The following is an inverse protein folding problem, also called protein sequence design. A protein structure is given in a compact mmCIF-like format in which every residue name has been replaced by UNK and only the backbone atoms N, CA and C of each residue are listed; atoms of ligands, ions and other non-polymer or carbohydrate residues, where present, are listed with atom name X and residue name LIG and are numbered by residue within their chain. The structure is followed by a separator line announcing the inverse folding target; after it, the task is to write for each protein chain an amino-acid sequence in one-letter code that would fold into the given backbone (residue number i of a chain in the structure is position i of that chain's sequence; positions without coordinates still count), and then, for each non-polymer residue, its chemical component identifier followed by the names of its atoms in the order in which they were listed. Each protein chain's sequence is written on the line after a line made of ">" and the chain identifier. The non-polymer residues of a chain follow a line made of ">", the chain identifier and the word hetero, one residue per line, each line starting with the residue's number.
data_IF_608001940197
#
_entry.id   IF_608001940197
#
_cell.length_a   1.000
_cell.length_b   1.000
_cell.length_c   1.000
_cell.angle_alpha   90.00
_cell.angle_beta   90.00
_cell.angle_gamma   90.00
#
_symmetry.space_group_name_H-M   'P 1'
#
loop_
_entity.id
_entity.type
_entity.pdbx_description
1 polymer ?
#
# COMPACT_ATOMS: atom_id res chain seq x y z
N UNK A 1 34.72 -6.91 7.21
CA UNK A 1 33.62 -6.86 8.14
C UNK A 1 32.71 -5.67 7.81
N UNK A 2 33.23 -4.83 6.93
CA UNK A 2 32.52 -3.41 6.74
C UNK A 2 30.93 -3.62 5.67
N UNK A 3 31.22 -4.82 4.79
CA UNK A 3 30.33 -5.08 3.70
C UNK A 3 29.09 -6.00 4.10
N UNK A 4 29.21 -6.32 4.80
CA UNK A 4 27.76 -7.25 5.82
C UNK A 4 26.78 -6.17 6.26
N UNK A 5 27.40 -4.88 7.02
CA UNK A 5 26.28 -4.10 7.51
C UNK A 5 25.32 -3.24 6.63
N UNK A 6 26.01 -2.89 5.47
CA UNK A 6 25.63 -2.15 4.57
C UNK A 6 23.68 -2.60 4.18
N UNK A 7 23.92 -3.79 3.70
CA UNK A 7 22.18 -4.17 3.28
C UNK A 7 21.68 -4.48 5.13
N UNK A 8 22.02 -4.22 6.00
CA UNK A 8 20.81 -4.35 7.20
C UNK A 8 20.26 -2.30 6.89
N UNK A 9 21.51 -1.47 6.98
CA UNK A 9 20.92 -0.25 7.45
C UNK A 9 20.12 0.10 5.89
N UNK A 10 20.81 -0.22 5.10
CA UNK A 10 19.29 -0.01 3.33
C UNK A 10 18.18 -0.79 4.02
N UNK A 11 18.25 -1.48 4.88
CA UNK A 11 16.62 -2.24 4.70
C UNK A 11 16.27 -1.70 5.70
N UNK A 12 16.67 -0.96 6.83
CA UNK A 12 16.29 -0.50 8.00
C UNK A 12 15.73 1.20 7.75
N UNK A 13 16.69 1.74 6.38
CA UNK A 13 16.30 3.09 5.76
C UNK A 13 15.09 3.41 4.99
N UNK A 14 15.26 2.36 4.27
CA UNK A 14 14.01 1.96 3.58
C UNK A 14 13.03 1.91 3.97
N UNK A 15 12.51 0.85 5.51
CA UNK A 15 11.64 0.60 5.90
C UNK A 15 11.07 2.02 6.74
N UNK A 16 11.57 2.69 7.21
CA UNK A 16 11.75 4.06 7.63
C UNK A 16 10.76 4.80 6.99
N UNK A 17 12.00 5.42 5.60
CA UNK A 17 11.70 5.91 4.72
C UNK A 17 9.99 5.68 4.34
N UNK A 18 9.67 4.39 4.40
CA UNK A 18 8.38 4.14 3.46
C UNK A 18 7.53 4.21 4.43
N UNK A 19 7.50 3.89 5.93
CA UNK A 19 6.65 4.81 7.07
C UNK A 19 6.31 6.24 7.13
N UNK A 20 7.26 7.18 6.92
CA UNK A 20 7.56 8.20 7.24
C UNK A 20 6.57 8.65 6.02
N UNK A 21 6.72 8.46 4.82
CA UNK A 21 5.79 9.14 3.24
C UNK A 21 4.63 8.22 3.43
N UNK A 22 3.94 7.58 4.31
CA UNK A 22 3.00 6.72 4.70
C UNK A 22 2.33 7.89 5.98
N UNK A 23 3.19 8.17 6.58
CA UNK A 23 3.05 9.21 7.87
C UNK A 23 1.79 10.29 7.84
N UNK A 24 2.43 11.06 6.47
CA UNK A 24 2.24 12.36 6.29
C UNK A 24 0.73 12.60 5.92
N UNK A 25 0.07 12.21 5.12
CA UNK A 25 -1.23 12.40 5.55
C UNK A 25 -1.88 12.32 7.10
N UNK A 26 -1.87 11.48 7.44
CA UNK A 26 -2.02 11.18 9.25
C UNK A 26 -1.67 12.84 9.80
N UNK A 27 -0.55 13.37 9.77
CA UNK A 27 -0.02 14.14 10.34
C UNK A 27 -0.38 15.89 10.05
N UNK A 28 -0.83 15.41 8.48
CA UNK A 28 -1.00 17.14 7.87
C UNK A 28 -2.28 17.11 6.96
N UNK A 29 -2.99 15.68 7.04
CA UNK A 29 -4.60 15.83 6.30
C UNK A 29 -4.24 15.37 5.27
N UNK A 30 -5.40 14.54 5.03
CA UNK A 30 -5.41 14.50 3.17
C UNK A 30 -4.66 15.33 1.74
N UNK A 31 -4.96 16.82 2.32
CA UNK A 31 -4.25 17.67 1.58
C UNK A 31 -2.36 16.97 0.89
N UNK A 32 -2.41 16.25 1.90
CA UNK A 32 -0.89 15.88 2.03
C UNK A 32 -0.77 14.42 1.27
N UNK A 33 -1.50 13.82 0.53
CA UNK A 33 -1.64 12.48 0.51
C UNK A 33 -0.33 12.19 -1.35
N UNK A 34 -0.11 13.05 -1.48
CA UNK A 34 1.22 12.89 -2.34
C UNK A 34 2.28 12.12 -2.03
N UNK A 35 2.84 12.23 -0.81
CA UNK A 35 3.83 11.15 -0.64
C UNK A 35 3.19 9.42 -0.63
N UNK A 36 2.12 9.57 -0.31
CA UNK A 36 1.73 8.11 -0.32
C UNK A 36 1.90 7.35 -1.71
N UNK A 37 2.20 7.91 -2.76
CA UNK A 37 2.04 7.61 -4.02
C UNK A 37 3.55 6.83 -3.86
N UNK A 38 4.75 7.25 -3.25
CA UNK A 38 5.99 6.96 -3.23
C UNK A 38 6.43 6.04 -2.23
N UNK A 39 5.31 5.82 -1.33
CA UNK A 39 5.49 4.79 -0.06
C UNK A 39 6.20 3.66 -0.28
N UNK A 40 5.80 2.77 -1.41
CA UNK A 40 6.09 1.31 -1.77
C UNK A 40 7.20 1.55 -2.40
N UNK A 41 7.91 2.56 -3.32
CA UNK A 41 9.18 2.22 -4.05
C UNK A 41 10.54 2.45 -2.83
N UNK A 42 10.87 2.73 -1.18
CA UNK A 42 11.51 2.24 -0.76
C UNK A 42 11.44 0.71 -0.24
N UNK A 43 10.02 0.30 0.09
CA UNK A 43 10.42 -1.21 0.07
C UNK A 43 10.53 -2.02 -0.94
N UNK A 44 10.21 -1.53 -1.89
CA UNK A 44 10.08 -2.39 -3.44
C UNK A 44 11.82 -2.16 -3.84
N UNK A 45 12.17 -1.25 -3.88
CA UNK A 45 13.88 -1.42 -4.06
C UNK A 45 14.25 -2.11 -2.92
N UNK A 46 14.68 -2.08 -1.69
CA UNK A 46 15.12 -2.73 -0.80
C UNK A 46 15.07 -4.52 -1.16
N UNK A 47 13.73 -4.79 -1.68
CA UNK A 47 13.29 -6.19 -2.14
C UNK A 47 14.17 -6.57 -3.22
N UNK A 48 14.16 -6.00 -4.44
CA UNK A 48 14.48 -5.90 -5.66
C UNK A 48 15.82 -6.41 -5.76
N UNK A 49 16.45 -5.08 -4.92
CA UNK A 49 18.21 -5.26 -4.58
C UNK A 49 18.91 -5.82 -3.69
N UNK A 50 18.33 -6.45 -3.04
CA UNK A 50 18.65 -7.17 -1.97
C UNK A 50 17.97 -8.52 -1.60
N UNK A 51 16.75 -8.75 -1.66
CA UNK A 51 16.07 -9.83 -2.14
C UNK A 51 14.61 -9.87 -0.81
N UNK A 52 13.80 -10.89 -0.90
CA UNK A 52 12.37 -10.91 -0.11
C UNK A 52 12.56 -10.63 1.48
N UNK A 53 14.13 -11.17 1.94
CA UNK A 53 13.88 -10.99 3.25
C UNK A 53 14.32 -9.55 4.14
N UNK A 54 14.75 -9.48 2.82
CA UNK A 54 15.31 -7.49 2.68
C UNK A 54 13.98 -6.29 2.59
N UNK A 55 12.95 -7.12 1.96
CA UNK A 55 11.97 -6.60 1.35
C UNK A 55 10.95 -6.78 3.50
N UNK A 56 10.75 -8.66 3.95
CA UNK A 56 10.25 -8.42 5.20
C UNK A 56 10.88 -7.57 6.15
N UNK A 57 12.20 -7.23 6.10
CA UNK A 57 12.46 -6.64 7.18
C UNK A 57 12.17 -4.90 7.09
N UNK A 58 12.25 -4.51 5.81
CA UNK A 58 11.72 -3.07 5.66
C UNK A 58 10.46 -2.56 6.06
N UNK A 59 9.34 -3.90 5.55
CA UNK A 59 8.18 -4.48 6.05
C UNK A 59 8.06 -4.16 7.59
N UNK A 60 8.77 -4.92 8.22
CA UNK A 60 8.48 -4.75 9.86
C UNK A 60 9.49 -3.74 10.29
N UNK A 61 10.37 -3.04 9.20
CA UNK A 61 10.65 -1.55 10.01
C UNK A 61 9.63 -0.57 10.00
N UNK A 62 9.43 -0.45 8.62
CA UNK A 62 7.89 0.12 8.81
C UNK A 62 7.08 0.33 9.49
N UNK A 63 6.50 -0.97 9.65
CA UNK A 63 5.41 -1.24 10.95
C UNK A 63 5.84 -0.27 12.35
N UNK A 64 7.05 -0.86 12.71
CA UNK A 64 7.20 -0.41 14.22
C UNK A 64 7.25 1.08 13.94
N UNK A 65 8.24 1.40 13.00
CA UNK A 65 8.05 3.16 12.82
C UNK A 65 6.66 3.89 12.99
N UNK A 66 5.62 3.45 12.01
CA UNK A 66 4.35 4.05 12.04
C UNK A 66 3.61 3.46 13.04
N UNK A 67 3.65 2.17 13.97
CA UNK A 67 3.27 1.85 15.53
C UNK A 67 3.54 3.06 16.43
N UNK A 68 4.87 3.58 15.98
CA UNK A 68 5.72 4.54 17.01
C UNK A 68 5.12 5.93 16.99
N UNK A 69 4.31 6.61 15.67
CA UNK A 69 3.79 7.69 15.01
C UNK A 69 2.35 7.53 15.79
N UNK A 70 1.82 6.85 15.64
CA UNK A 70 0.37 6.21 15.71
C UNK A 70 -0.12 6.73 17.25
N UNK A 71 0.94 5.62 18.12
CA UNK A 71 1.29 6.30 19.62
C UNK A 71 1.84 7.66 19.96
N UNK A 72 2.84 7.89 19.29
CA UNK A 72 2.94 9.32 19.62
C UNK A 72 2.01 10.35 19.43
N UNK A 73 0.95 10.34 18.29
CA UNK A 73 -0.16 11.10 17.53
C UNK A 73 -1.48 10.13 18.69
N UNK A 74 -1.55 9.30 19.52
CA UNK A 74 -2.66 9.17 20.36
C UNK A 74 -3.96 8.92 19.21
N UNK A 75 -3.39 8.23 18.06
CA UNK A 75 -4.48 7.92 17.01
C UNK A 75 -4.79 6.15 17.42
N UNK A 76 -5.77 5.69 16.47
CA UNK A 76 -6.09 4.27 16.48
C UNK A 76 -5.29 3.53 15.72
N UNK A 77 -5.21 2.42 15.87
CA UNK A 77 -4.28 0.94 15.31
C UNK A 77 -4.31 1.17 13.42
N UNK A 78 -5.84 1.63 13.15
CA UNK A 78 -5.88 1.42 11.56
C UNK A 78 -4.93 2.24 10.53
N UNK A 79 -3.82 3.00 11.16
CA UNK A 79 -2.44 3.09 10.09
C UNK A 79 -1.62 2.17 10.05
N UNK A 80 -1.64 1.80 10.74
CA UNK A 80 -0.46 0.09 11.24
C UNK A 80 -1.05 -0.68 10.30
N UNK A 81 -2.29 -0.99 10.38
CA UNK A 81 -3.02 -2.02 9.50
C UNK A 81 -3.06 -1.74 8.47
N UNK A 82 -3.47 -0.58 8.24
CA UNK A 82 -3.94 0.08 6.79
C UNK A 82 -2.22 -0.17 5.55
N UNK A 83 -0.93 0.18 6.81
CA UNK A 83 0.60 0.38 5.97
C UNK A 83 0.63 -0.81 5.77
N UNK A 84 0.66 -2.56 6.71
CA UNK A 84 0.55 -3.81 6.77
C UNK A 84 0.26 -4.44 5.88
N UNK A 85 -1.17 -4.01 5.22
CA UNK A 85 -1.87 -4.39 4.34
C UNK A 85 -2.18 -4.33 3.01
N UNK A 86 -1.60 -2.52 2.51
CA UNK A 86 -1.33 -2.06 1.28
C UNK A 86 0.03 -1.98 0.61
N UNK A 87 0.69 -1.96 1.41
CA UNK A 87 2.27 -1.99 1.22
C UNK A 87 3.18 -3.15 1.55
N UNK A 88 3.26 -3.14 3.23
CA UNK A 88 4.03 -4.46 2.99
C UNK A 88 4.22 -5.78 3.02
N UNK A 89 2.45 -6.33 3.32
CA UNK A 89 2.71 -7.42 2.66
C UNK A 89 2.71 -7.82 1.16
N UNK A 90 2.03 -7.27 0.69
CA UNK A 90 1.96 -6.87 -1.18
C UNK A 90 3.25 -6.85 -1.87
N UNK A 91 4.23 -5.90 -1.31
CA UNK A 91 5.36 -5.74 -1.60
C UNK A 91 6.78 -7.01 -1.26
N UNK A 92 6.12 -7.71 -0.27
CA UNK A 92 6.27 -9.04 0.18
C UNK A 92 6.68 -10.12 -0.82
N UNK A 93 4.89 -9.80 -0.96
CA UNK A 93 4.70 -11.24 -1.94
C UNK A 93 4.98 -10.59 -3.29
N UNK A 94 4.92 -9.80 -4.00
CA UNK A 94 5.39 -9.12 -5.31
C UNK A 94 6.76 -9.80 -5.26
N UNK A 95 7.78 -9.36 -4.30
CA UNK A 95 8.95 -9.51 -4.52
C UNK A 95 9.62 -10.84 -4.35
N UNK A 96 8.57 -11.44 -3.47
CA UNK A 96 8.60 -12.89 -3.61
C UNK A 96 8.48 -13.99 -4.89
N UNK A 97 7.42 -13.09 -5.60
CA UNK A 97 6.87 -14.43 -7.02
C UNK A 97 7.95 -13.79 -8.19
N UNK A 98 8.78 -12.35 -8.20
CA UNK A 98 9.25 -11.68 -9.16
C UNK A 98 10.94 -12.79 -8.96
N UNK A 99 10.65 -12.82 -7.20
CA UNK A 99 11.87 -13.33 -6.88
C UNK A 99 11.94 -14.98 -8.03
N UNK A 100 11.20 -15.34 -8.06
CA UNK A 100 10.81 -17.02 -8.79
C UNK A 100 11.02 -17.06 -9.91
N UNK A 101 12.55 -18.04 -10.12
CA UNK A 101 12.50 -18.72 -11.04
C UNK A 101 12.41 -19.90 -11.79
N UNK A 102 11.98 -20.37 -12.74
CA UNK A 102 11.97 -21.91 -13.25
C UNK A 102 13.10 -22.29 -14.32
N UNK A 103 13.89 -23.34 -14.25
CA UNK A 103 14.63 -23.47 -15.32
C UNK A 103 14.03 -24.04 -16.18
N UNK A 104 13.94 -23.55 -17.48
CA UNK A 104 13.67 -23.81 -19.12
C UNK A 104 13.71 -25.30 -18.96
N UNK A 105 13.04 -26.43 -20.08
CA UNK A 105 13.74 -27.71 -20.98
C UNK A 105 14.90 -27.77 -20.98
N UNK A 106 14.77 -26.04 -21.83
CA UNK A 106 16.60 -25.74 -22.38
C UNK A 106 17.60 -25.39 -21.90
N UNK A 107 17.42 -25.14 -20.37
CA UNK A 107 18.80 -24.94 -19.50
C UNK A 107 18.42 -23.20 -18.95
N UNK A 108 17.70 -22.73 -19.80
CA UNK A 108 17.18 -21.27 -19.49
C UNK A 108 16.66 -20.81 -18.03
N UNK A 109 16.95 -20.18 -17.62
CA UNK A 109 16.26 -19.30 -16.31
C UNK A 109 14.80 -18.48 -17.15
N UNK A 110 14.45 -18.55 -16.21
CA UNK A 110 13.09 -17.96 -16.58
C UNK A 110 12.47 -17.36 -15.45
N UNK A 111 12.33 -16.02 -15.49
CA UNK A 111 11.63 -15.24 -14.57
C UNK A 111 10.36 -15.04 -14.31
N UNK A 112 9.57 -15.24 -13.43
CA UNK A 112 8.03 -14.78 -13.19
C UNK A 112 7.58 -13.90 -14.44
N UNK A 113 6.84 -13.57 -15.24
CA UNK A 113 6.37 -12.21 -16.17
C UNK A 113 5.93 -11.12 -14.39
N UNK A 114 6.30 -10.04 -14.98
CA UNK A 114 5.73 -9.41 -13.91
C UNK A 114 3.99 -8.86 -14.01
N UNK A 115 3.35 -9.04 -14.95
CA UNK A 115 2.14 -9.72 -15.76
C UNK A 115 1.68 -10.16 -14.85
N UNK A 116 2.05 -11.65 -14.59
CA UNK A 116 1.49 -13.00 -13.50
C UNK A 116 1.57 -12.28 -12.16
N UNK A 117 2.33 -11.60 -11.78
CA UNK A 117 2.70 -10.94 -10.31
C UNK A 117 1.47 -10.34 -9.95
N UNK A 118 1.18 -9.55 -10.99
CA UNK A 118 -0.02 -8.26 -11.07
C UNK A 118 -0.97 -9.05 -10.91
N UNK A 119 -1.44 -10.05 -11.63
CA UNK A 119 -2.67 -10.28 -12.01
C UNK A 119 -3.08 -11.50 -10.40
N UNK A 120 -1.87 -11.67 -9.74
CA UNK A 120 -2.52 -12.52 -8.58
C UNK A 120 -2.28 -11.54 -7.82
N UNK A 121 -1.59 -10.53 -7.50
CA UNK A 121 -1.72 -8.94 -6.74
C UNK A 121 -3.55 -8.61 -6.76
N UNK A 122 -4.04 -8.24 -7.72
CA UNK A 122 -5.33 -8.15 -8.29
C UNK A 122 -6.39 -9.47 -7.61
N UNK A 123 -6.19 -10.43 -8.08
CA UNK A 123 -6.98 -11.85 -7.42
C UNK A 123 -7.52 -11.30 -5.78
N UNK A 124 -5.76 -11.26 -5.54
CA UNK A 124 -5.72 -11.14 -3.62
C UNK A 124 -6.46 -9.85 -3.46
N UNK A 125 -6.91 -8.82 -3.80
CA UNK A 125 -7.37 -7.59 -3.75
C UNK A 125 -8.65 -7.73 -4.07
N UNK A 126 -9.39 -8.24 -5.37
CA UNK A 126 -10.77 -8.42 -5.12
C UNK A 126 -10.99 -9.71 -3.92
N UNK A 127 -10.01 -10.52 -3.68
CA UNK A 127 -10.76 -11.45 -2.53
C UNK A 127 -10.60 -10.72 -1.06
N UNK A 128 -9.90 -9.93 -1.44
CA UNK A 128 -10.02 -9.08 0.67
C UNK A 128 -11.54 -8.26 0.19
N UNK A 129 -11.72 -7.72 -0.76
CA UNK A 129 -12.93 -6.78 -1.13
C UNK A 129 -14.00 -7.64 -0.93
N UNK A 130 -14.28 -8.93 -1.29
CA UNK A 130 -15.18 -10.11 -1.02
C UNK A 130 -15.48 -10.04 0.39
N UNK A 131 -14.61 -10.87 1.19
CA UNK A 131 -13.99 -10.38 2.50
C UNK A 131 -14.66 -9.27 3.16
N UNK A 132 -14.24 -8.30 3.10
CA UNK A 132 -14.72 -7.15 3.68
C UNK A 132 -16.20 -6.98 3.45
N UNK A 133 -16.49 -6.95 1.71
CA UNK A 133 -17.69 -6.62 2.06
C UNK A 133 -18.68 -7.70 2.91
N UNK A 134 -18.63 -8.79 2.76
CA UNK A 134 -19.29 -10.45 3.40
C UNK A 134 -19.07 -9.86 5.17
N UNK A 135 -18.24 -9.42 5.87
CA UNK A 135 -17.97 -8.87 6.96
C UNK A 135 -18.75 -8.02 7.25
N UNK A 136 -19.23 -6.57 6.43
CA UNK A 136 -19.86 -5.46 6.38
C UNK A 136 -21.44 -6.08 6.24
N UNK A 137 -21.92 -6.76 5.82
CA UNK A 137 -22.88 -7.82 5.08
C UNK A 137 -23.54 -8.07 6.77
N UNK A 138 -22.61 -8.65 7.38
CA UNK A 138 -23.20 -9.66 8.11
C UNK A 138 -23.10 -8.53 9.68
N UNK A 139 -22.69 -7.31 9.80
CA UNK A 139 -22.96 -6.07 10.55
C UNK A 139 -23.98 -5.30 10.72
N UNK A 140 -25.17 -5.94 9.71
CA UNK A 140 -26.66 -5.46 9.50
C UNK A 140 -26.15 -4.11 8.55
N UNK A 141 -24.77 -3.31 8.13
CA UNK A 141 -24.89 -2.00 7.34
C UNK A 141 -24.39 -2.12 6.22
N UNK A 142 -25.23 -1.36 5.23
CA UNK A 142 -25.30 -1.41 3.73
C UNK A 142 -23.67 -0.59 3.31
N UNK A 143 -23.14 -1.84 2.53
CA UNK A 143 -21.42 -1.07 2.16
C UNK A 143 -22.06 0.27 1.80
N UNK A 144 -22.73 0.98 0.89
CA UNK A 144 -23.41 2.02 0.62
C UNK A 144 -23.05 2.68 1.55
N UNK A 145 -23.26 2.86 2.52
CA UNK A 145 -24.08 3.85 3.59
C UNK A 145 -22.41 3.57 4.42
N UNK A 146 -22.07 2.91 4.40
CA UNK A 146 -20.66 2.63 5.49
C UNK A 146 -19.71 3.73 4.83
N UNK A 147 -19.36 3.43 3.00
CA UNK A 147 -18.65 4.37 2.10
C UNK A 147 -18.89 5.27 2.34
N UNK A 148 -20.10 6.06 2.19
CA UNK A 148 -20.32 7.44 2.20
C UNK A 148 -20.60 7.93 3.72
N UNK A 149 -20.38 7.13 4.64
CA UNK A 149 -20.07 7.88 6.17
C UNK A 149 -18.45 8.13 5.83
N UNK A 150 -17.43 7.46 5.16
CA UNK A 150 -16.15 7.91 5.08
C UNK A 150 -15.82 8.97 4.32
N UNK A 151 -16.88 9.11 2.86
CA UNK A 151 -16.51 9.81 1.96
C UNK A 151 -17.15 11.14 2.82
N UNK A 152 -18.29 11.19 2.95
CA UNK A 152 -18.78 12.88 3.69
C UNK A 152 -17.79 13.85 4.34
N UNK A 153 -17.05 12.91 5.61
CA UNK A 153 -15.88 13.98 6.13
C UNK A 153 -14.47 14.28 5.28
N UNK A 154 -14.45 13.67 4.16
CA UNK A 154 -13.29 13.37 3.29
C UNK A 154 -13.62 14.66 2.38
N UNK A 155 -14.92 14.90 1.79
CA UNK A 155 -15.57 15.80 0.83
C UNK A 155 -15.42 16.87 1.65
N UNK A 156 -16.19 17.00 2.75
CA UNK A 156 -16.22 18.31 3.78
C UNK A 156 -14.57 19.08 3.87
N UNK A 157 -13.67 18.11 4.05
CA UNK A 157 -12.38 18.68 4.37
C UNK A 157 -11.69 19.17 3.23
N UNK A 158 -11.87 18.52 1.70
CA UNK A 158 -11.65 18.86 0.48
C UNK A 158 -11.98 20.44 -0.20
N UNK A 159 -13.22 20.36 -0.10
CA UNK A 159 -14.28 21.41 -0.81
C UNK A 159 -15.11 21.79 0.92
N UNK A 160 -14.39 22.77 1.44
CA UNK A 160 -14.94 23.19 2.54
C UNK A 160 -16.05 24.47 1.97
N UNK A 161 -15.86 24.81 0.71
CA UNK A 161 -17.40 26.09 0.39
C UNK A 161 -18.44 25.35 0.11
N UNK A 162 -18.16 23.77 -0.22
CA UNK A 162 -19.96 23.33 -0.46
C UNK A 162 -20.56 22.84 0.92
N UNK A 163 -21.84 23.64 0.24
CA UNK A 163 -23.05 22.90 1.57
C UNK A 163 -23.19 21.42 1.40
N UNK A 164 -23.56 21.14 2.52
CA UNK A 164 -23.95 19.61 3.03
C UNK A 164 -24.38 18.66 2.33
N UNK A 165 -25.63 19.58 1.63
CA UNK A 165 -26.40 18.80 0.53
C UNK A 165 -25.73 18.56 -0.35
N UNK A 166 -24.48 19.01 -1.23
CA UNK A 166 -23.93 19.00 -2.12
C UNK A 166 -23.15 17.79 -2.16
N UNK A 167 -22.19 17.83 -0.62
CA UNK A 167 -21.31 16.76 -0.47
C UNK A 167 -22.03 15.50 0.08
N UNK A 168 -23.04 15.62 0.57
CA UNK A 168 -24.11 14.30 0.54
C UNK A 168 -24.59 13.88 -0.52
N UNK A 169 -24.41 14.63 -1.15
CA UNK A 169 -24.87 14.30 -3.30
C UNK A 169 -23.54 13.51 -3.69
N UNK A 170 -22.93 14.00 -3.68
CA UNK A 170 -21.51 13.52 -4.36
C UNK A 170 -21.05 12.38 -3.60
N UNK A 171 -20.95 12.43 -2.23
CA UNK A 171 -21.01 10.79 -1.48
C UNK A 171 -21.77 9.86 -1.96
N UNK A 172 -23.01 10.53 -1.93
CA UNK A 172 -24.13 9.00 -2.25
C UNK A 172 -23.68 8.80 -3.75
N UNK A 173 -23.63 9.00 -4.83
CA UNK A 173 -23.22 9.16 -5.96
C UNK A 173 -21.73 8.44 -6.09
N UNK A 174 -20.71 8.15 -5.41
CA UNK A 174 -19.43 8.08 -5.51
C UNK A 174 -19.17 6.78 -4.38
N UNK A 175 -20.62 6.75 -3.50
CA UNK A 175 -20.16 5.12 -2.79
C UNK A 175 -20.03 3.73 -3.23
N UNK A 176 -20.80 3.58 -4.33
CA UNK A 176 -20.92 2.79 -4.71
C UNK A 176 -19.82 2.07 -5.87
N UNK A 177 -19.16 3.11 -6.72
CA UNK A 177 -17.86 2.81 -7.21
C UNK A 177 -16.73 2.97 -7.01
N UNK A 178 -16.38 3.80 -4.94
CA UNK A 178 -15.49 3.82 -4.89
C UNK A 178 -14.36 2.71 -4.20
N UNK A 179 -15.08 1.81 -3.72
CA UNK A 179 -14.37 0.39 -3.49
C UNK A 179 -12.91 0.22 -4.35
N UNK A 180 -14.07 -0.14 -5.96
CA UNK A 180 -13.52 -0.28 -7.47
C UNK A 180 -12.33 0.78 -7.75
N UNK A 181 -12.80 2.28 -7.25
CA UNK A 181 -11.51 3.30 -7.59
C UNK A 181 -10.31 3.02 -6.78
N UNK A 182 -10.39 2.64 -5.82
CA UNK A 182 -9.78 2.87 -4.33
C UNK A 182 -8.68 1.60 -5.45
N UNK A 183 -9.13 0.72 -5.68
CA UNK A 183 -8.46 -1.11 -5.72
C UNK A 183 -7.72 -0.40 -7.22
N UNK A 184 -8.40 0.43 -7.59
CA UNK A 184 -7.38 0.66 -9.12
C UNK A 184 -6.47 1.96 -8.85
N UNK A 185 -6.05 2.49 -7.82
CA UNK A 185 -5.54 3.45 -7.51
C UNK A 185 -4.47 2.73 -6.83
N UNK A 186 -4.44 1.75 -5.71
CA UNK A 186 -4.02 1.03 -5.02
C UNK A 186 -2.59 0.04 -6.18
N UNK A 187 -4.04 -0.78 -6.90
CA UNK A 187 -2.92 -1.34 -8.07
C UNK A 187 -2.19 -0.51 -9.40
N UNK A 188 -2.14 0.85 -9.16
CA UNK A 188 -1.26 1.88 -10.13
C UNK A 188 -0.19 2.58 -8.90
N UNK A 189 -0.70 2.57 -7.60
CA UNK A 189 0.82 2.77 -7.11
C UNK A 189 1.71 1.61 -6.61
N UNK A 190 1.25 0.33 -6.62
CA UNK A 190 2.12 -0.41 -6.54
C UNK A 190 3.10 -1.07 -7.86
N UNK A 191 2.10 -0.49 -9.56
CA UNK A 191 3.21 -0.42 -10.41
C UNK A 191 3.80 0.49 -10.31
N UNK A 192 3.78 1.69 -9.88
CA UNK A 192 4.82 2.93 -9.83
C UNK A 192 5.30 2.72 -8.84
N UNK A 193 5.30 1.95 -7.56
CA UNK A 193 6.47 1.75 -6.71
C UNK A 193 7.52 0.53 -7.50
N UNK A 194 7.15 -0.38 -8.42
CA UNK A 194 7.53 -1.43 -8.90
C UNK A 194 8.63 -0.77 -10.03
N UNK A 195 8.47 -0.02 -10.48
CA UNK A 195 8.69 0.82 -11.90
C UNK A 195 9.84 1.69 -11.41
N UNK A 196 9.28 2.55 -10.17
CA UNK A 196 10.33 3.33 -9.38
C UNK A 196 11.56 2.64 -8.98
N UNK A 197 11.46 1.53 -8.57
CA UNK A 197 12.69 0.79 -7.78
C UNK A 197 13.32 0.18 -8.94
N UNK A 198 13.08 -0.22 -9.85
CA UNK A 198 14.12 -0.40 -10.78
C UNK A 198 14.58 0.72 -11.49
N UNK A 199 13.95 2.15 -11.79
CA UNK A 199 14.69 3.45 -12.47
C UNK A 199 16.25 3.58 -11.36
N UNK A 200 15.42 3.30 -9.91
CA UNK A 200 16.59 3.73 -9.14
C UNK A 200 17.86 2.52 -8.73
N UNK A 201 17.55 0.92 -9.44
CA UNK A 201 18.40 0.51 -9.05
C UNK A 201 19.31 0.30 -10.18
N UNK A 202 18.99 0.48 -11.69
CA UNK A 202 19.28 0.56 -13.10
C UNK A 202 20.37 2.19 -13.07
N UNK A 203 20.12 2.66 -11.69
CA UNK A 203 20.92 4.24 -11.39
C UNK A 203 22.38 3.67 -10.74
#
# INVERSE_FOLDING_TARGET
>A
MINSVRPYALTLSAGALAALLFAVPFAFGIGAAAPLTLTGIPLMAAGLGIGVIAAAGAGLTGLVVITGIVLALALGPEPSILFALLFAAPIVFAVHMLGRSRTSSLGYIEWQPPLTVMAWLLAAAIVGMIIFGLMVIKGDTDLVVLTRTFLEPAFTGIFPEFGLFRIRSMASTMAPVFPGAVMAIWMLLLAVSTAGAIALLHN
#
